data_IF_050087989086
#
_entry.id   IF_050087989086
#
_cell.length_a   1.000
_cell.length_b   1.000
_cell.length_c   1.000
_cell.angle_alpha   90.00
_cell.angle_beta   90.00
_cell.angle_gamma   90.00
#
_symmetry.space_group_name_H-M   'P 1'
#
loop_
_entity.id
_entity.type
_entity.pdbx_description
1 polymer ?
#
# COMPACT_ATOMS: atom_id res chain seq x y z
N UNK A 1 1.34 14.72 4.08
CA UNK A 1 1.49 13.58 3.11
C UNK A 1 2.09 12.33 3.13
N UNK A 2 2.09 11.09 3.04
CA UNK A 2 2.82 10.07 3.33
C UNK A 2 2.86 9.26 2.19
N UNK A 3 4.44 8.43 2.07
CA UNK A 3 4.46 7.44 0.95
C UNK A 3 4.34 5.82 1.32
N UNK A 4 4.35 5.32 1.26
CA UNK A 4 4.44 3.95 1.89
C UNK A 4 4.29 2.76 1.32
N UNK A 5 5.34 1.43 1.42
CA UNK A 5 4.55 0.39 0.46
C UNK A 5 3.83 -0.49 1.08
N UNK A 6 3.46 -0.09 2.23
CA UNK A 6 1.98 -0.24 3.07
C UNK A 6 1.81 -1.67 4.24
N UNK A 7 3.18 -2.51 3.99
CA UNK A 7 3.66 -3.75 4.84
C UNK A 7 2.87 -3.45 6.05
N UNK A 8 2.94 -2.42 6.79
CA UNK A 8 3.01 -1.84 8.38
C UNK A 8 1.97 -1.61 8.57
N UNK A 9 0.87 -0.85 7.22
CA UNK A 9 0.30 0.12 7.73
C UNK A 9 -0.94 -0.18 8.40
N UNK A 10 -1.60 -1.10 8.29
CA UNK A 10 -2.34 -1.77 9.37
C UNK A 10 -2.05 -1.47 10.64
N UNK A 11 -0.64 -1.76 11.62
CA UNK A 11 -0.47 -1.20 12.63
C UNK A 11 -0.37 0.34 13.19
N UNK A 12 -0.26 1.10 11.61
CA UNK A 12 0.37 2.69 12.02
C UNK A 12 -0.91 3.55 11.64
N UNK A 13 -1.95 2.85 11.08
CA UNK A 13 -2.62 4.32 10.11
C UNK A 13 -4.20 4.96 11.07
N UNK A 14 -4.17 4.74 11.92
CA UNK A 14 -5.12 5.14 13.23
C UNK A 14 -4.48 5.90 13.77
N UNK A 15 -2.75 5.51 14.67
CA UNK A 15 -2.18 6.60 15.35
C UNK A 15 -1.50 7.72 14.36
N UNK A 16 -0.95 7.61 13.04
CA UNK A 16 -0.84 8.54 12.05
C UNK A 16 -1.73 9.35 11.55
N UNK A 17 -3.56 9.50 11.48
CA UNK A 17 -4.57 9.48 11.27
C UNK A 17 -4.56 11.14 12.20
N UNK A 18 -4.68 10.29 13.85
CA UNK A 18 -4.70 10.84 15.10
C UNK A 18 -3.70 11.91 15.60
N UNK A 19 -2.33 11.79 14.62
CA UNK A 19 -1.43 12.25 14.83
C UNK A 19 -1.90 13.95 13.70
N UNK A 20 -2.55 13.62 12.71
CA UNK A 20 -2.88 15.02 11.63
C UNK A 20 -2.62 14.73 10.13
N UNK A 21 -2.20 13.17 10.46
CA UNK A 21 -2.34 12.86 8.56
C UNK A 21 -3.59 13.12 7.97
N UNK A 22 -3.55 13.46 7.05
CA UNK A 22 -5.10 13.49 6.13
C UNK A 22 -4.68 12.95 4.93
N UNK A 23 -3.78 12.00 4.47
CA UNK A 23 -3.94 11.32 3.28
C UNK A 23 -2.57 10.61 3.14
N UNK A 24 -2.25 9.90 2.15
CA UNK A 24 -1.63 8.71 1.73
C UNK A 24 -1.40 8.03 0.46
N UNK A 25 -0.29 7.86 0.38
CA UNK A 25 0.35 7.33 -1.00
C UNK A 25 1.00 5.83 -0.96
N UNK A 26 0.52 4.49 -1.50
CA UNK A 26 0.63 3.29 -1.60
C UNK A 26 1.68 2.99 -2.81
N UNK A 27 2.71 2.58 -2.56
CA UNK A 27 3.32 1.85 -3.86
C UNK A 27 3.07 0.28 -3.77
N UNK A 28 2.31 -0.19 -4.90
CA UNK A 28 2.02 -1.25 -4.87
C UNK A 28 1.55 -1.39 -6.47
N UNK A 29 3.12 -2.37 -7.14
CA UNK A 29 3.27 -2.41 -8.45
C UNK A 29 2.71 -3.63 -8.89
N UNK A 30 2.05 -4.58 -8.36
CA UNK A 30 1.27 -5.30 -8.87
C UNK A 30 0.24 -6.16 -7.69
N UNK A 31 -0.90 -6.74 -7.94
CA UNK A 31 -2.23 -7.53 -7.32
C UNK A 31 -2.31 -8.86 -7.14
N UNK A 32 -0.84 -9.34 -8.31
CA UNK A 32 -1.02 -10.55 -8.34
C UNK A 32 -0.08 -11.29 -7.99
N UNK A 33 -0.37 -12.07 -6.52
CA UNK A 33 0.55 -12.52 -5.86
C UNK A 33 2.21 -12.95 -6.26
N UNK A 34 1.85 -13.83 -7.08
CA UNK A 34 3.44 -14.25 -7.88
C UNK A 34 3.84 -13.29 -8.24
N UNK A 35 3.61 -11.96 -9.08
CA UNK A 35 4.55 -10.69 -9.65
C UNK A 35 4.92 -9.94 -8.22
N UNK A 36 3.93 -9.97 -7.20
CA UNK A 36 4.03 -9.35 -5.96
C UNK A 36 5.39 -9.41 -5.38
N UNK A 37 5.26 -11.03 -5.29
CA UNK A 37 6.66 -11.96 -4.59
C UNK A 37 8.01 -11.57 -5.56
N UNK A 38 7.84 -11.55 -6.96
CA UNK A 38 8.86 -11.75 -7.24
C UNK A 38 9.48 -10.28 -7.32
N UNK A 39 8.51 -9.34 -7.36
CA UNK A 39 9.04 -8.03 -7.24
C UNK A 39 9.38 -7.35 -5.79
N UNK A 40 9.20 -8.12 -4.69
CA UNK A 40 9.49 -7.09 -3.31
C UNK A 40 10.15 -7.93 -2.72
N UNK A 41 10.47 -9.37 -2.97
CA UNK A 41 11.26 -10.61 -2.18
C UNK A 41 10.79 -10.72 -1.15
N UNK A 42 9.27 -10.44 -0.79
CA UNK A 42 8.58 -11.04 0.47
C UNK A 42 7.09 -11.41 -0.45
N UNK A 43 6.45 -12.44 0.53
CA UNK A 43 5.05 -12.54 0.64
C UNK A 43 4.15 -11.77 1.64
N UNK A 44 3.94 -10.82 1.22
CA UNK A 44 2.90 -9.51 2.00
C UNK A 44 2.01 -9.34 1.50
N UNK A 45 1.79 -9.13 0.48
CA UNK A 45 0.54 -8.77 0.17
C UNK A 45 -0.79 -8.45 0.13
N UNK A 46 -1.04 -9.75 1.52
CA UNK A 46 -2.13 -9.46 2.08
C UNK A 46 -2.45 -8.40 3.42
N UNK A 47 -1.22 -8.50 3.65
CA UNK A 47 -0.47 -7.18 5.01
C UNK A 47 -0.87 -5.86 3.72
N UNK A 48 -0.32 -5.73 2.79
CA UNK A 48 -0.32 -4.42 2.20
C UNK A 48 -2.09 -4.33 1.74
N UNK A 49 -2.99 -5.13 1.40
CA UNK A 49 -4.48 -5.10 1.33
C UNK A 49 -4.69 -4.60 2.88
N UNK A 50 -4.66 -5.91 3.59
CA UNK A 50 -4.99 -4.90 4.93
C UNK A 50 -4.63 -3.41 5.51
N UNK A 51 -3.41 -2.83 5.43
CA UNK A 51 -3.33 -1.75 5.36
C UNK A 51 -3.56 -0.57 4.40
N UNK A 52 -4.38 -0.89 3.53
CA UNK A 52 -5.19 0.11 2.65
C UNK A 52 -6.31 -0.15 3.68
N UNK A 53 -7.12 -1.01 3.52
CA UNK A 53 -8.37 -0.80 4.28
C UNK A 53 -7.96 -0.63 5.93
N UNK A 54 -7.06 -0.56 6.58
CA UNK A 54 -7.19 -0.10 7.87
C UNK A 54 -6.55 1.64 7.49
N UNK A 55 -6.24 2.05 6.19
CA UNK A 55 -5.85 3.43 6.07
C UNK A 55 -7.18 4.31 5.91
N UNK A 56 -8.31 3.37 4.77
CA UNK A 56 -9.85 3.43 4.58
C UNK A 56 -10.38 3.96 6.19
N UNK A 57 -10.43 3.24 7.10
CA UNK A 57 -11.53 3.04 8.07
C UNK A 57 -10.95 4.08 8.93
N UNK A 58 -9.36 4.92 8.92
CA UNK A 58 -8.68 5.57 9.86
C UNK A 58 -9.03 6.78 9.37
N UNK A 59 -9.92 6.99 8.22
CA UNK A 59 -10.36 7.75 7.57
C UNK A 59 -9.15 8.79 6.93
N UNK A 60 -8.26 8.62 6.38
CA UNK A 60 -7.19 8.84 5.42
C UNK A 60 -7.79 8.42 4.06
N UNK A 61 -8.27 10.32 3.91
CA UNK A 61 -8.50 10.58 2.60
C UNK A 61 -7.99 11.65 1.56
N UNK A 62 -7.38 11.52 0.37
CA UNK A 62 -7.51 10.14 -0.60
C UNK A 62 -6.59 9.06 -0.12
N UNK A 63 -7.17 7.65 -0.28
CA UNK A 63 -5.93 7.09 0.28
C UNK A 63 -5.64 6.69 -1.69
N UNK A 64 -4.00 6.53 -2.24
CA UNK A 64 -3.51 6.78 -3.51
C UNK A 64 -2.50 5.52 -3.66
N UNK A 65 -2.92 5.06 -4.68
CA UNK A 65 -1.85 3.91 -5.34
C UNK A 65 -1.23 4.09 -6.70
N UNK A 66 0.01 4.06 -6.28
CA UNK A 66 1.46 4.05 -7.08
C UNK A 66 1.96 2.74 -7.77
N UNK A 67 1.89 2.68 -9.20
CA UNK A 67 2.73 1.91 -9.43
C UNK A 67 3.62 1.75 -10.91
N UNK A 68 4.69 1.67 -10.73
CA UNK A 68 5.82 1.65 -11.66
C UNK A 68 5.57 0.59 -12.88
N UNK A 69 5.03 0.95 -13.85
CA UNK A 69 4.87 0.01 -14.96
C UNK A 69 6.20 -0.79 -15.36
N UNK A 70 6.03 -1.73 -15.84
CA UNK A 70 7.43 -2.11 -16.46
C UNK A 70 6.86 -3.03 -17.63
N UNK A 71 7.38 -2.86 -18.39
CA UNK A 71 7.03 -3.94 -20.02
C UNK A 71 7.43 -5.43 -19.85
N UNK A 72 6.81 -6.19 -19.86
CA UNK A 72 7.44 -7.76 -19.76
C UNK A 72 6.74 -8.38 -18.17
N UNK A 73 6.56 -7.30 -17.35
CA UNK A 73 6.73 -7.42 -15.75
C UNK A 73 5.27 -7.22 -15.02
N UNK A 74 4.76 -6.24 -15.39
CA UNK A 74 3.57 -6.41 -14.84
C UNK A 74 2.42 -5.15 -14.98
N UNK A 75 2.88 -5.54 -16.76
CA UNK A 75 1.80 -4.15 -17.70
C UNK A 75 0.68 -5.45 -18.43
N UNK A 76 0.67 -6.32 -17.61
CA UNK A 76 -0.79 -7.13 -17.90
C UNK A 76 -1.94 -6.75 -16.72
#
# INVERSE_FOLDING_TARGET
ALTTNGSTLALHARALADAGLGRINISLDSLRRDRFLELTRRDEIDRVLAGIDAALDAGLAPVKLNVVLMRGVNDD
#
